data_IF_677181663116
#
_entry.id   IF_677181663116
#
_cell.length_a   1.000
_cell.length_b   1.000
_cell.length_c   1.000
_cell.angle_alpha   90.00
_cell.angle_beta   90.00
_cell.angle_gamma   90.00
#
_symmetry.space_group_name_H-M   'P 1'
#
loop_
_entity.id
_entity.type
_entity.pdbx_description
1 polymer ?
#
# COMPACT_ATOMS: atom_id res chain seq x y z
N UNK A 1 -3.40 37.13 -20.97
CA UNK A 1 -4.61 36.49 -19.59
C UNK A 1 -4.61 35.38 -19.99
N UNK A 2 -4.60 34.70 -18.21
CA UNK A 2 -4.57 33.23 -18.59
C UNK A 2 -6.11 33.10 -18.55
N UNK A 3 -5.92 31.67 -19.38
CA UNK A 3 -7.29 30.95 -19.21
C UNK A 3 -7.88 30.55 -18.26
N UNK A 4 -9.17 30.90 -18.14
CA UNK A 4 -10.17 30.45 -16.49
C UNK A 4 -9.94 28.66 -16.39
N UNK A 5 -9.68 28.59 -15.22
CA UNK A 5 -9.10 27.21 -15.00
C UNK A 5 -10.66 26.98 -14.27
N UNK A 6 -11.43 25.55 -14.41
CA UNK A 6 -12.33 24.95 -14.07
C UNK A 6 -12.04 23.63 -13.32
N UNK A 7 -12.58 23.78 -12.16
CA UNK A 7 -12.72 22.40 -11.53
C UNK A 7 -13.19 21.51 -11.37
N UNK A 8 -13.79 20.53 -11.83
CA UNK A 8 -14.84 19.78 -12.01
C UNK A 8 -14.79 17.95 -11.83
N UNK A 9 -15.31 17.56 -11.57
CA UNK A 9 -15.49 15.74 -11.77
C UNK A 9 -14.54 15.23 -12.93
N UNK A 10 -13.74 13.81 -13.57
CA UNK A 10 -13.10 13.76 -15.03
C UNK A 10 -14.05 13.15 -15.84
N UNK A 11 -14.26 13.59 -17.06
CA UNK A 11 -14.94 12.91 -17.97
C UNK A 11 -13.83 11.74 -18.95
N UNK A 12 -14.44 10.62 -19.77
CA UNK A 12 -13.92 10.21 -20.75
C UNK A 12 -13.01 10.83 -21.68
N UNK A 13 -13.15 12.06 -22.03
CA UNK A 13 -13.14 12.67 -23.03
C UNK A 13 -11.74 13.46 -22.64
N UNK A 14 -11.31 13.43 -21.17
CA UNK A 14 -10.23 13.83 -20.45
C UNK A 14 -9.01 12.56 -20.00
N UNK A 15 -9.07 11.65 -20.20
CA UNK A 15 -8.59 10.64 -20.16
C UNK A 15 -6.82 10.64 -20.99
N UNK A 16 -6.57 11.12 -22.20
CA UNK A 16 -5.54 11.15 -22.78
C UNK A 16 -4.57 12.27 -22.29
N UNK A 17 -5.47 13.51 -21.67
CA UNK A 17 -4.59 14.64 -21.09
C UNK A 17 -4.92 14.60 -19.43
N UNK A 18 -5.36 13.69 -19.13
CA UNK A 18 -5.08 13.28 -17.45
C UNK A 18 -4.07 12.26 -17.49
N UNK A 19 -3.86 11.41 -18.30
CA UNK A 19 -2.83 9.92 -18.70
C UNK A 19 -1.15 11.07 -18.24
N UNK A 20 -0.84 11.98 -19.77
CA UNK A 20 -0.53 12.73 -20.04
C UNK A 20 0.21 13.45 -18.40
N UNK A 21 -1.04 14.50 -17.88
CA UNK A 21 -0.35 14.77 -16.66
C UNK A 21 0.28 13.60 -15.84
N UNK A 22 0.11 12.55 -15.37
CA UNK A 22 0.46 11.65 -14.69
C UNK A 22 1.44 10.99 -14.80
N UNK A 23 2.10 11.05 -16.31
CA UNK A 23 3.56 10.49 -16.76
C UNK A 23 4.31 11.92 -16.67
N UNK A 24 3.87 12.87 -16.35
CA UNK A 24 5.04 13.77 -15.80
C UNK A 24 5.34 13.73 -14.19
N UNK A 25 4.53 13.01 -13.30
CA UNK A 25 4.91 12.77 -11.86
C UNK A 25 4.85 11.08 -11.74
N UNK A 26 4.80 10.32 -12.52
CA UNK A 26 4.94 9.23 -12.17
C UNK A 26 5.47 8.18 -13.03
N UNK A 27 6.46 7.66 -12.66
CA UNK A 27 7.27 6.79 -13.94
C UNK A 27 6.57 5.06 -14.17
N UNK A 28 5.46 5.07 -12.99
CA UNK A 28 5.21 3.63 -12.36
C UNK A 28 3.82 2.94 -13.82
N UNK A 29 3.73 1.89 -14.24
CA UNK A 29 3.18 1.88 -15.09
C UNK A 29 1.71 1.68 -14.69
N UNK A 30 1.54 1.07 -13.38
CA UNK A 30 0.53 0.40 -12.47
C UNK A 30 -0.49 1.87 -12.38
N UNK A 31 -0.04 2.76 -12.29
CA UNK A 31 -1.12 4.12 -11.88
C UNK A 31 -2.00 4.05 -13.21
N UNK A 32 -1.88 3.82 -14.50
CA UNK A 32 -3.31 3.73 -15.45
C UNK A 32 -4.08 2.62 -15.45
N UNK A 33 -3.14 1.83 -15.00
CA UNK A 33 -3.65 -0.12 -15.31
C UNK A 33 -4.83 -0.09 -14.28
N UNK A 34 -4.20 0.34 -12.83
CA UNK A 34 -5.21 -0.03 -12.00
C UNK A 34 -6.41 0.78 -11.63
N UNK A 35 -5.95 2.51 -12.21
CA UNK A 35 -7.46 3.67 -12.25
C UNK A 35 -8.19 2.89 -13.22
N UNK A 36 -7.85 2.35 -14.54
CA UNK A 36 -8.96 1.75 -15.41
C UNK A 36 -9.64 0.60 -14.92
N UNK A 37 -9.33 0.16 -13.97
CA UNK A 37 -10.35 -1.03 -13.47
C UNK A 37 -11.44 -0.39 -12.53
N UNK A 38 -11.31 0.80 -12.05
CA UNK A 38 -11.98 1.30 -11.25
C UNK A 38 -13.21 1.92 -12.19
N UNK A 39 -14.52 1.46 -12.12
CA UNK A 39 -15.71 1.50 -12.97
C UNK A 39 -16.28 3.04 -12.62
N UNK A 40 -16.41 3.76 -11.22
CA UNK A 40 -16.01 4.66 -11.10
C UNK A 40 -15.34 5.85 -11.33
N UNK A 41 -14.59 5.30 -11.73
CA UNK A 41 -13.42 6.35 -11.08
C UNK A 41 -13.15 7.45 -12.15
N UNK A 42 -14.07 7.90 -13.33
CA UNK A 42 -14.43 9.54 -13.66
C UNK A 42 -15.11 10.36 -12.07
N UNK A 43 -15.80 9.68 -12.15
CA UNK A 43 -16.98 10.18 -10.20
C UNK A 43 -15.73 10.83 -9.06
N UNK A 44 -14.73 9.92 -9.33
CA UNK A 44 -13.88 9.80 -7.99
C UNK A 44 -12.60 10.46 -8.45
N UNK A 45 -12.61 11.15 -9.76
CA UNK A 45 -11.37 11.51 -10.18
C UNK A 45 -11.55 13.31 -10.51
N UNK A 46 -10.99 13.98 -9.89
CA UNK A 46 -11.14 15.80 -9.79
C UNK A 46 -9.90 16.21 -10.58
N UNK A 47 -10.33 17.25 -11.45
CA UNK A 47 -9.49 17.54 -12.33
C UNK A 47 -9.38 19.01 -12.38
N UNK A 48 -8.18 19.92 -12.45
CA UNK A 48 -7.99 21.13 -13.39
C UNK A 48 -8.12 21.46 -14.74
N UNK A 49 -8.72 21.65 -15.14
CA UNK A 49 -8.65 22.07 -16.47
C UNK A 49 -8.24 23.75 -17.25
N UNK A 50 -7.11 23.66 -18.14
CA UNK A 50 -6.97 25.62 -18.33
C UNK A 50 -6.96 24.74 -19.90
N UNK A 51 -7.26 25.77 -20.87
CA UNK A 51 -7.23 26.13 -22.27
C UNK A 51 -7.43 24.59 -22.70
N UNK A 52 -8.50 23.26 -22.26
CA UNK A 52 -9.04 22.38 -22.64
C UNK A 52 -8.15 20.72 -22.03
N UNK A 53 -7.07 21.56 -21.70
CA UNK A 53 -5.90 20.54 -20.87
C UNK A 53 -6.02 20.46 -19.35
N UNK A 54 -6.04 18.99 -19.11
CA UNK A 54 -5.89 18.80 -17.87
C UNK A 54 -4.20 19.41 -17.09
N UNK A 55 -4.51 19.89 -16.12
CA UNK A 55 -2.96 20.58 -15.82
C UNK A 55 -2.86 20.41 -14.16
N UNK A 56 -4.01 19.63 -13.40
CA UNK A 56 -3.93 19.15 -12.09
C UNK A 56 -4.84 18.18 -11.96
N UNK A 57 -4.84 16.90 -10.79
CA UNK A 57 -5.55 15.70 -11.07
C UNK A 57 -5.46 15.04 -9.71
N UNK A 58 -6.44 14.98 -9.09
CA UNK A 58 -6.61 14.05 -7.61
C UNK A 58 -7.64 13.07 -7.59
N UNK A 59 -7.55 11.87 -7.50
CA UNK A 59 -8.20 10.38 -7.55
C UNK A 59 -8.36 9.81 -5.94
N UNK A 60 -9.75 9.73 -5.62
CA UNK A 60 -9.77 8.61 -4.49
C UNK A 60 -10.99 7.37 -4.59
N UNK A 61 -10.35 6.61 -3.77
CA UNK A 61 -10.72 4.99 -3.97
C UNK A 61 -11.19 4.80 -3.17
N UNK A 62 -12.24 4.26 -2.45
CA UNK A 62 -13.02 3.85 -0.93
C UNK A 62 -12.01 2.53 -0.75
N UNK A 63 -12.02 2.37 0.27
CA UNK A 63 -11.87 0.90 0.81
C UNK A 63 -12.18 0.85 2.05
N UNK A 64 -12.02 -0.53 2.42
CA UNK A 64 -12.56 -0.90 3.80
C UNK A 64 -11.55 -1.55 4.38
N UNK A 65 -11.12 -0.80 5.80
CA UNK A 65 -10.14 -0.65 6.40
C UNK A 65 -10.37 -0.75 7.78
N UNK A 66 -9.78 -1.83 8.57
CA UNK A 66 -10.14 -2.43 10.34
C UNK A 66 -9.76 -1.41 10.93
N UNK A 67 -10.75 -1.13 11.63
CA UNK A 67 -10.23 -0.05 13.01
C UNK A 67 -9.27 -0.67 14.06
N UNK A 68 -9.60 -0.16 15.20
CA UNK A 68 -8.57 -0.62 16.62
C UNK A 68 -9.44 -1.37 17.27
N UNK A 69 -10.77 -0.95 17.01
CA UNK A 69 -12.24 -1.96 18.24
C UNK A 69 -12.45 -3.15 17.78
N UNK A 70 -12.21 -3.80 16.33
CA UNK A 70 -12.23 -4.82 15.38
C UNK A 70 -13.68 -5.04 14.60
N UNK A 71 -13.78 -3.11 14.11
CA UNK A 71 -14.28 -2.70 13.15
C UNK A 71 -13.92 -2.65 11.73
N UNK A 72 -14.85 -2.10 11.17
CA UNK A 72 -13.90 -1.68 9.68
C UNK A 72 -15.18 -0.23 9.07
N UNK A 73 -14.33 1.05 8.78
CA UNK A 73 -14.31 1.76 8.33
C UNK A 73 -14.17 1.81 6.95
N UNK A 74 -15.32 2.90 6.45
CA UNK A 74 -15.18 3.06 4.76
C UNK A 74 -14.15 4.01 4.52
N UNK A 75 -13.16 4.03 3.89
CA UNK A 75 -11.75 5.09 3.90
C UNK A 75 -11.81 5.53 2.09
N UNK A 76 -11.75 7.00 2.56
CA UNK A 76 -11.50 7.33 1.21
C UNK A 76 -9.83 7.20 0.77
N UNK A 77 -9.12 6.72 -0.02
CA UNK A 77 -7.85 6.63 -0.25
C UNK A 77 -7.51 7.37 -1.36
N UNK A 78 -7.14 8.88 -1.33
CA UNK A 78 -6.02 9.66 -1.91
C UNK A 78 -4.89 8.88 -2.92
N UNK A 79 -5.09 8.94 -4.47
CA UNK A 79 -4.48 8.44 -5.34
C UNK A 79 -3.82 9.24 -6.35
N UNK A 80 -3.12 9.07 -7.37
CA UNK A 80 -2.25 9.51 -8.46
C UNK A 80 -2.75 11.58 -8.52
N UNK A 81 -2.37 11.60 -7.49
CA UNK A 81 -2.21 13.75 -7.37
C UNK A 81 -1.22 13.75 -7.78
N UNK A 82 -1.49 14.45 -8.78
CA UNK A 82 -0.21 15.47 -9.64
C UNK A 82 -0.25 17.05 -10.43
N UNK A 83 0.23 17.62 -10.75
CA UNK A 83 0.44 18.72 -11.07
C UNK A 83 1.44 18.87 -12.08
N UNK A 84 0.84 19.15 -13.26
CA UNK A 84 2.00 20.04 -14.52
C UNK A 84 2.72 20.74 -13.68
N UNK A 85 4.07 20.57 -14.22
CA UNK A 85 5.23 21.27 -13.82
C UNK A 85 4.65 23.12 -13.71
N UNK A 86 4.59 23.73 -15.01
CA UNK A 86 4.40 24.84 -15.42
C UNK A 86 2.96 25.05 -14.67
N UNK A 87 2.10 24.23 -13.90
CA UNK A 87 1.11 24.77 -13.28
C UNK A 87 1.29 25.02 -11.88
N UNK A 88 2.50 24.40 -11.12
CA UNK A 88 2.69 24.05 -10.13
C UNK A 88 2.83 25.27 -9.00
N UNK A 89 2.47 25.35 -7.55
CA UNK A 89 2.57 26.31 -7.11
C UNK A 89 1.17 27.41 -7.02
N UNK A 90 -0.12 27.23 -7.77
CA UNK A 90 -1.20 27.54 -8.16
C UNK A 90 -2.52 27.47 -7.43
N UNK A 91 -2.25 26.45 -6.03
CA UNK A 91 -3.38 25.99 -5.45
C UNK A 91 -4.30 25.01 -5.82
N UNK A 92 -4.09 24.56 -7.25
CA UNK A 92 -4.84 23.36 -7.80
C UNK A 92 -4.74 22.48 -6.98
N UNK A 93 -3.86 21.65 -6.32
CA UNK A 93 -3.97 20.66 -5.67
C UNK A 93 -5.30 20.50 -4.12
N UNK A 94 -4.99 21.50 -3.44
CA UNK A 94 -5.88 21.98 -2.40
C UNK A 94 -7.62 22.38 -3.00
N UNK A 95 -7.97 23.00 -4.23
CA UNK A 95 -8.86 22.99 -4.41
C UNK A 95 -9.70 21.35 -4.91
N UNK A 96 -9.07 20.76 -5.50
CA UNK A 96 -8.91 19.41 -5.85
C UNK A 96 -9.28 18.67 -4.65
N UNK A 97 -8.32 18.16 -3.40
CA UNK A 97 -8.78 17.87 -1.98
C UNK A 97 -9.86 18.07 -1.91
N UNK A 98 -10.70 19.62 -1.76
CA UNK A 98 -11.36 19.75 -1.55
C UNK A 98 -12.74 19.13 -1.86
N UNK A 99 -13.06 19.07 -3.27
CA UNK A 99 -13.42 18.47 -4.01
C UNK A 99 -14.24 17.18 -3.76
N UNK A 100 -12.43 16.28 -3.67
CA UNK A 100 -12.44 14.57 -2.97
C UNK A 100 -12.86 14.30 -2.13
N UNK A 101 -12.63 15.25 -0.77
CA UNK A 101 -13.17 15.11 0.50
C UNK A 101 -14.73 15.39 0.73
N UNK A 102 -15.06 16.28 -0.37
CA UNK A 102 -16.74 16.63 -0.14
C UNK A 102 -17.17 15.20 -0.91
N UNK A 103 -16.86 14.55 -1.83
CA UNK A 103 -17.09 13.37 -2.32
C UNK A 103 -17.24 12.36 -1.50
N UNK A 104 -16.10 12.13 -0.67
CA UNK A 104 -16.19 11.15 0.23
C UNK A 104 -16.84 11.04 1.28
N UNK A 105 -17.36 12.44 1.55
CA UNK A 105 -18.25 12.63 2.79
C UNK A 105 -19.94 12.38 2.25
N UNK A 106 -20.02 12.80 1.14
CA UNK A 106 -20.80 12.03 0.63
C UNK A 106 -21.24 10.58 0.50
N UNK A 107 -20.07 9.84 -0.15
CA UNK A 107 -19.91 8.72 -0.04
C UNK A 107 -19.72 7.88 1.32
N UNK A 108 -20.13 8.05 2.62
CA UNK A 108 -20.30 7.85 3.90
C UNK A 108 -18.78 7.46 4.26
N UNK A 109 -17.58 7.77 3.46
CA UNK A 109 -16.25 7.48 4.23
C UNK A 109 -15.83 8.29 5.39
N UNK A 110 -15.92 7.59 6.30
CA UNK A 110 -15.46 8.04 8.17
C UNK A 110 -14.21 8.88 7.43
N UNK A 111 -13.16 8.28 6.93
CA UNK A 111 -11.70 9.33 7.47
C UNK A 111 -11.13 8.72 5.89
N UNK A 112 -10.06 10.06 5.40
CA UNK A 112 -9.58 9.68 4.29
C UNK A 112 -7.50 9.40 4.56
N UNK A 113 -7.19 8.76 3.71
CA UNK A 113 -6.18 7.73 3.92
C UNK A 113 -4.93 8.53 2.61
N UNK A 114 -3.92 9.02 2.67
CA UNK A 114 -2.87 8.80 1.35
C UNK A 114 -1.54 8.52 2.25
N UNK A 115 -0.33 7.88 0.86
CA UNK A 115 0.88 7.90 1.43
C UNK A 115 1.45 8.86 -0.03
N UNK A 116 2.45 9.53 1.13
CA UNK A 116 3.06 10.67 0.26
C UNK A 116 4.71 10.61 1.00
N UNK A 117 5.55 11.24 -0.11
CA UNK A 117 7.04 12.26 -0.08
C UNK A 117 7.06 13.12 0.16
N UNK A 118 5.95 14.09 0.13
CA UNK A 118 5.78 15.53 -0.22
C UNK A 118 4.68 15.74 1.15
N UNK A 119 4.58 15.64 2.09
CA UNK A 119 3.43 15.79 3.34
C UNK A 119 2.81 17.22 3.58
N UNK A 120 3.81 18.20 2.96
CA UNK A 120 3.58 19.68 3.11
C UNK A 120 2.51 20.11 1.89
N UNK A 121 2.29 19.37 1.06
CA UNK A 121 1.20 19.67 -0.09
C UNK A 121 -0.21 19.25 0.56
N UNK A 122 -0.88 18.36 1.65
CA UNK A 122 -2.06 17.71 2.50
C UNK A 122 -2.17 18.77 3.64
N UNK A 123 -0.77 19.29 3.98
CA UNK A 123 -0.88 19.62 5.75
C UNK A 123 -2.57 20.74 5.62
N UNK A 124 -2.36 21.65 4.46
CA UNK A 124 -3.60 22.77 4.54
C UNK A 124 -4.82 22.30 4.33
N UNK A 125 -5.01 21.08 3.55
CA UNK A 125 -5.91 20.52 3.49
C UNK A 125 -7.02 19.30 4.63
N UNK A 126 -6.08 19.68 5.84
CA UNK A 126 -6.47 19.01 7.19
C UNK A 126 -5.71 17.47 7.45
N UNK A 127 -4.79 17.12 6.58
CA UNK A 127 -4.22 16.00 6.41
C UNK A 127 -2.99 15.76 7.41
N UNK A 128 -3.06 14.82 8.64
CA UNK A 128 -1.46 14.66 9.76
C UNK A 128 -1.03 13.49 9.20
N UNK A 129 0.15 13.81 9.57
CA UNK A 129 1.47 12.47 8.75
C UNK A 129 1.05 11.44 10.59
N UNK A 130 1.09 10.10 10.39
CA UNK A 130 1.28 9.32 11.45
C UNK A 130 2.47 8.24 10.72
N UNK A 131 3.19 7.61 11.52
CA UNK A 131 4.44 6.73 11.84
C UNK A 131 4.46 5.70 11.72
N UNK A 132 4.32 4.82 10.56
CA UNK A 132 4.69 3.40 10.93
C UNK A 132 6.13 2.85 10.94
N UNK A 133 6.38 1.80 11.91
CA UNK A 133 7.95 1.50 12.06
C UNK A 133 8.16 0.11 10.97
N UNK A 134 9.35 -0.31 10.76
CA UNK A 134 9.98 -1.63 10.18
C UNK A 134 11.18 -1.40 10.51
N UNK A 135 11.55 -3.00 10.70
CA UNK A 135 12.72 -3.36 10.77
C UNK A 135 13.64 -3.18 9.43
N UNK A 136 15.29 -3.15 9.49
CA UNK A 136 15.98 -3.30 8.26
C UNK A 136 17.31 -3.98 8.78
N UNK A 137 18.70 -3.99 8.33
CA UNK A 137 19.66 -4.51 8.05
C UNK A 137 20.30 -5.42 7.28
N UNK A 138 21.21 -6.11 7.50
CA UNK A 138 22.09 -7.21 6.86
C UNK A 138 21.15 -8.27 6.87
N UNK A 139 21.01 -9.00 5.55
CA UNK A 139 20.20 -10.45 5.61
C UNK A 139 21.34 -11.75 6.69
N UNK A 140 20.22 -11.82 7.14
CA UNK A 140 20.85 -12.97 7.95
C UNK A 140 21.80 -14.18 7.12
N UNK A 141 22.26 -15.06 8.02
CA UNK A 141 22.86 -16.24 7.14
C UNK A 141 21.88 -17.56 6.64
N UNK A 142 21.27 -17.09 6.91
CA UNK A 142 19.76 -18.42 6.27
C UNK A 142 19.78 -19.69 7.57
N UNK A 143 18.52 -20.28 7.45
CA UNK A 143 19.06 -21.61 8.26
C UNK A 143 18.13 -21.88 7.12
N UNK A 144 18.71 -23.34 7.49
CA UNK A 144 17.92 -24.16 6.20
C UNK A 144 16.61 -24.63 7.17
N UNK A 145 15.55 -25.01 5.78
CA UNK A 145 14.23 -25.47 6.33
C UNK A 145 14.05 -26.66 6.81
N UNK A 146 13.26 -26.21 8.21
CA UNK A 146 12.98 -27.97 8.65
C UNK A 146 12.36 -28.69 7.79
N UNK A 147 12.75 -30.05 8.12
CA UNK A 147 12.06 -31.42 7.30
C UNK A 147 10.49 -30.76 6.77
N UNK A 148 9.68 -31.52 5.68
CA UNK A 148 8.01 -31.23 5.65
C UNK A 148 8.13 -29.74 5.48
N UNK A 149 8.88 -28.73 5.44
CA UNK A 149 8.90 -27.26 4.75
C UNK A 149 9.16 -27.19 3.11
N UNK A 150 8.53 -26.74 2.09
CA UNK A 150 8.68 -26.46 1.20
C UNK A 150 8.55 -24.65 0.73
N UNK A 151 10.01 -23.79 0.53
CA UNK A 151 9.39 -22.75 0.24
C UNK A 151 9.50 -22.59 -1.06
N UNK A 152 8.91 -21.95 -2.16
CA UNK A 152 8.63 -22.32 -3.69
C UNK A 152 7.81 -20.67 -4.31
N UNK A 153 8.34 -19.90 -5.14
CA UNK A 153 7.96 -19.09 -5.87
C UNK A 153 6.87 -19.31 -6.62
N UNK A 154 5.56 -18.95 -6.24
CA UNK A 154 4.53 -18.29 -6.82
C UNK A 154 3.90 -17.01 -7.67
N UNK A 155 3.26 -17.53 -8.74
CA UNK A 155 2.44 -16.58 -9.26
C UNK A 155 1.62 -16.07 -8.52
N UNK A 156 1.48 -14.32 -8.45
CA UNK A 156 0.81 -13.78 -7.52
C UNK A 156 -0.84 -13.74 -8.35
N UNK A 157 -1.14 -14.44 -9.60
CA UNK A 157 -2.12 -14.63 -9.58
C UNK A 157 -3.26 -16.12 -8.97
N UNK A 158 -2.16 -17.10 -8.92
CA UNK A 158 -2.50 -17.74 -8.05
C UNK A 158 -2.87 -17.31 -6.64
N UNK A 159 -3.90 -16.85 -6.36
CA UNK A 159 -3.98 -16.23 -5.49
C UNK A 159 -5.06 -16.95 -3.81
N UNK A 160 -5.68 -17.39 -4.66
CA UNK A 160 -6.99 -18.54 -4.31
C UNK A 160 -6.65 -18.93 -2.44
N UNK A 161 -5.43 -19.81 -2.64
CA UNK A 161 -5.04 -20.56 -1.39
C UNK A 161 -4.47 -19.58 -0.68
N UNK A 162 -4.04 -18.04 -0.59
CA UNK A 162 -3.36 -16.83 -0.10
C UNK A 162 -4.50 -15.50 0.16
N UNK A 163 -5.44 -15.92 -0.17
CA UNK A 163 -6.66 -14.52 0.22
C UNK A 163 -6.96 -15.33 1.58
N UNK A 164 -7.15 -16.89 1.85
CA UNK A 164 -7.82 -16.98 3.25
C UNK A 164 -6.45 -16.42 4.51
N UNK A 165 -5.41 -17.31 3.81
CA UNK A 165 -4.06 -17.17 4.84
C UNK A 165 -3.96 -15.47 5.40
N UNK A 166 -4.39 -14.29 4.14
CA UNK A 166 -4.19 -12.86 4.54
C UNK A 166 -5.18 -12.33 5.34
N UNK A 167 -6.54 -12.78 5.03
CA UNK A 167 -7.67 -12.77 6.23
C UNK A 167 -7.47 -13.03 7.24
N UNK A 168 -7.09 -14.35 7.51
CA UNK A 168 -7.04 -14.62 8.86
C UNK A 168 -5.82 -13.95 9.66
N UNK A 169 -4.48 -13.36 8.92
CA UNK A 169 -3.23 -13.27 9.63
C UNK A 169 -4.04 -11.71 10.04
N UNK A 170 -4.70 -11.11 8.99
CA UNK A 170 -4.67 -9.36 9.12
C UNK A 170 -6.44 -9.55 10.11
N UNK A 171 -7.20 -10.46 10.66
CA UNK A 171 -8.51 -10.48 11.06
C UNK A 171 -8.65 -9.48 12.01
N UNK A 172 -7.09 -8.62 13.17
CA UNK A 172 -7.78 -7.90 14.32
C UNK A 172 -6.54 -6.66 14.30
N UNK A 173 -5.92 -6.58 12.86
CA UNK A 173 -4.83 -5.38 12.73
C UNK A 173 -5.08 -4.54 12.12
N UNK A 174 -5.26 -3.61 13.31
CA UNK A 174 -5.73 -1.95 12.44
C UNK A 174 -4.97 -1.64 11.36
N UNK A 175 -5.94 -0.35 10.57
CA UNK A 175 -5.12 -0.14 9.51
C UNK A 175 -4.93 -1.08 8.36
N UNK A 176 -5.32 -2.08 8.35
CA UNK A 176 -5.00 -3.20 7.48
C UNK A 176 -6.35 -2.90 6.50
N UNK A 177 -6.20 -3.36 5.01
CA UNK A 177 -7.32 -2.77 4.23
C UNK A 177 -8.12 -4.68 4.43
N UNK A 178 -9.55 -4.59 4.42
CA UNK A 178 -10.73 -5.87 3.40
C UNK A 178 -10.20 -5.90 2.71
N UNK A 179 -9.63 -6.85 1.98
CA UNK A 179 -9.30 -7.51 0.38
C UNK A 179 -10.51 -8.29 -0.06
N UNK A 180 -11.11 -7.55 -1.00
CA UNK A 180 -12.35 -8.38 -1.91
C UNK A 180 -11.93 -9.48 -2.66
N UNK A 181 -12.40 -9.80 -3.48
CA UNK A 181 -12.12 -10.53 -4.45
C UNK A 181 -11.51 -10.06 -6.02
N UNK A 182 -11.85 -9.24 -6.31
CA UNK A 182 -11.18 -7.70 -7.12
C UNK A 182 -10.08 -7.44 -7.20
N UNK A 183 -9.72 -6.86 -5.79
CA UNK A 183 -8.74 -6.53 -4.99
C UNK A 183 -6.96 -7.64 -5.36
N UNK A 184 -7.72 -8.77 -4.96
CA UNK A 184 -6.83 -10.39 -5.27
C UNK A 184 -6.91 -10.30 -6.71
N UNK A 185 -7.67 -10.46 -7.58
CA UNK A 185 -7.62 -10.56 -8.89
C UNK A 185 -6.89 -9.56 -9.81
N UNK A 186 -7.08 -8.14 -9.88
CA UNK A 186 -7.04 -7.28 -10.18
C UNK A 186 -5.79 -6.53 -10.20
N UNK A 187 -5.74 -6.02 -8.46
CA UNK A 187 -4.83 -5.37 -7.75
C UNK A 187 -3.59 -5.71 -7.22
N UNK A 188 -3.46 -6.91 -6.28
CA UNK A 188 -2.60 -7.58 -5.71
C UNK A 188 -1.38 -7.95 -6.92
N UNK A 189 -1.93 -8.79 -8.64
CA UNK A 189 -1.10 -8.42 -9.21
C UNK A 189 -0.39 -7.63 -9.87
N UNK A 190 -0.86 -6.83 -10.38
CA UNK A 190 -0.06 -5.71 -10.58
C UNK A 190 0.82 -5.26 -9.68
N UNK A 191 0.45 -4.63 -8.57
CA UNK A 191 1.35 -4.62 -7.32
C UNK A 191 2.16 -5.53 -7.16
N UNK A 192 2.44 -6.98 -7.01
CA UNK A 192 3.53 -7.88 -6.94
C UNK A 192 3.59 -8.89 -8.68
N UNK A 193 3.55 -7.77 -9.16
CA UNK A 193 4.39 -8.03 -10.64
C UNK A 193 6.20 -8.01 -10.44
N UNK A 194 6.63 -8.43 -11.27
CA UNK A 194 7.76 -8.70 -11.46
C UNK A 194 8.87 -6.59 -11.31
N UNK A 195 9.88 -6.52 -10.60
CA UNK A 195 10.45 -7.92 -10.19
C UNK A 195 10.53 -8.23 -8.74
N UNK A 196 9.06 -7.96 -8.29
CA UNK A 196 8.57 -8.80 -7.36
C UNK A 196 8.13 -10.18 -7.11
N UNK A 197 8.88 -11.00 -6.31
CA UNK A 197 8.50 -12.39 -6.06
C UNK A 197 7.61 -12.50 -5.15
N UNK A 198 6.61 -13.38 -5.20
CA UNK A 198 5.93 -14.07 -4.20
C UNK A 198 6.53 -15.26 -4.19
N UNK A 199 6.82 -16.06 -2.98
CA UNK A 199 7.08 -17.00 -2.32
C UNK A 199 6.13 -17.57 -1.11
N UNK A 200 5.53 -18.63 -1.15
CA UNK A 200 4.70 -19.60 -0.38
C UNK A 200 5.15 -20.80 0.01
N UNK A 201 5.23 -21.01 1.34
CA UNK A 201 5.71 -21.82 2.41
C UNK A 201 4.92 -22.79 2.41
N UNK A 202 4.81 -24.21 2.44
CA UNK A 202 3.81 -25.04 2.10
C UNK A 202 3.96 -26.31 3.47
N UNK A 203 3.59 -26.59 4.42
CA UNK A 203 3.96 -27.54 5.39
C UNK A 203 3.15 -29.22 4.82
N UNK A 204 3.86 -29.69 4.77
CA UNK A 204 3.16 -31.16 4.34
C UNK A 204 2.42 -31.27 3.10
N UNK A 205 3.00 -30.29 1.83
CA UNK A 205 2.31 -30.33 0.97
C UNK A 205 1.07 -28.83 0.98
N UNK A 206 0.69 -28.60 2.39
CA UNK A 206 -0.50 -27.56 2.34
C UNK A 206 -0.05 -26.13 2.70
N UNK A 207 -0.78 -24.92 2.02
CA UNK A 207 -0.21 -23.63 2.27
C UNK A 207 -0.22 -23.21 3.54
N UNK A 208 0.66 -22.66 4.37
CA UNK A 208 1.06 -22.43 5.65
C UNK A 208 1.41 -20.95 5.90
N UNK A 209 1.72 -20.24 4.64
CA UNK A 209 1.97 -18.50 4.68
C UNK A 209 2.87 -18.32 3.40
N UNK A 210 2.69 -17.01 3.23
CA UNK A 210 3.00 -16.56 2.06
C UNK A 210 3.90 -15.10 2.08
N UNK A 211 4.97 -14.74 1.47
CA UNK A 211 5.71 -13.31 1.61
C UNK A 211 5.54 -12.96 -0.05
N UNK A 212 5.93 -11.48 -0.24
CA UNK A 212 6.24 -10.50 -1.27
C UNK A 212 7.70 -10.14 -1.14
N UNK A 213 8.30 -10.33 -2.07
CA UNK A 213 9.82 -9.90 -1.96
C UNK A 213 10.33 -8.91 -2.86
N UNK A 214 10.75 -7.75 -2.87
CA UNK A 214 10.85 -6.83 -4.25
C UNK A 214 12.46 -7.08 -4.00
N UNK A 215 13.09 -7.31 -5.24
CA UNK A 215 14.45 -7.43 -5.53
C UNK A 215 14.88 -6.52 -6.40
N UNK A 216 16.15 -5.79 -6.08
CA UNK A 216 17.03 -4.74 -6.03
C UNK A 216 18.51 -4.50 -6.37
N UNK A 217 19.10 -3.99 -7.32
CA UNK A 217 20.54 -4.42 -6.55
C UNK A 217 21.20 -3.91 -5.37
N UNK A 218 21.44 -4.71 -4.54
CA UNK A 218 22.60 -4.74 -3.35
C UNK A 218 21.63 -4.44 -2.47
N UNK A 219 19.71 -4.59 -2.66
CA UNK A 219 18.69 -4.95 -1.54
C UNK A 219 17.42 -5.56 -2.00
N UNK A 220 17.15 -6.09 -0.86
CA UNK A 220 15.54 -6.95 -0.64
C UNK A 220 14.58 -5.85 0.06
N UNK A 221 13.51 -5.90 -0.03
CA UNK A 221 12.62 -5.15 0.32
C UNK A 221 11.57 -6.57 0.86
N UNK A 222 11.49 -7.15 1.73
CA UNK A 222 9.73 -7.52 1.97
C UNK A 222 9.08 -6.66 2.34
N UNK A 223 7.73 -6.52 1.77
CA UNK A 223 6.52 -5.85 1.55
C UNK A 223 5.03 -6.63 1.62
N UNK A 224 4.98 -7.41 2.19
CA UNK A 224 3.79 -8.66 2.53
C UNK A 224 5.10 -9.41 2.95
N UNK A 225 4.25 -10.23 4.21
CA UNK A 225 3.46 -11.49 4.53
C UNK A 225 2.67 -11.95 5.38
N UNK A 226 2.15 -12.94 5.45
CA UNK A 226 1.21 -13.55 6.17
C UNK A 226 1.58 -14.93 6.70
N UNK A 227 1.05 -15.62 7.48
CA UNK A 227 1.06 -17.15 7.87
C UNK A 227 -0.42 -17.60 8.49
N UNK A 228 -0.49 -18.32 8.70
CA UNK A 228 -1.67 -19.05 9.38
C UNK A 228 -1.29 -18.53 10.84
N UNK A 229 -2.68 -18.31 11.52
CA UNK A 229 -1.61 -17.93 13.20
C UNK A 229 -1.81 -19.38 14.28
N UNK A 230 -2.02 -20.77 13.47
CA UNK A 230 -1.54 -22.21 14.16
C UNK A 230 -0.39 -22.28 13.48
N UNK A 231 -0.15 -21.45 12.92
CA UNK A 231 1.46 -22.15 11.84
C UNK A 231 2.80 -20.98 11.51
N UNK A 232 2.98 -20.17 13.09
CA UNK A 232 3.90 -19.06 12.86
C UNK A 232 5.23 -19.63 12.31
N UNK A 233 5.39 -20.75 12.25
CA UNK A 233 6.65 -21.40 11.52
C UNK A 233 6.83 -20.94 10.32
N UNK A 234 5.49 -20.73 9.68
CA UNK A 234 6.02 -20.55 8.08
C UNK A 234 6.91 -19.50 7.77
N UNK A 235 6.47 -18.42 8.94
CA UNK A 235 7.40 -16.74 8.39
C UNK A 235 8.70 -17.20 9.00
N UNK A 236 9.16 -17.97 9.94
CA UNK A 236 10.54 -18.43 10.00
C UNK A 236 11.21 -19.17 8.44
N UNK A 237 10.44 -20.16 7.88
CA UNK A 237 10.81 -21.15 6.68
C UNK A 237 10.76 -19.48 5.87
N UNK A 238 9.66 -18.74 5.28
CA UNK A 238 9.98 -17.82 4.52
C UNK A 238 10.74 -16.91 4.76
N UNK A 239 11.87 -16.31 5.89
CA UNK A 239 12.38 -15.09 6.18
C UNK A 239 13.85 -15.83 5.79
N UNK A 240 13.76 -17.50 6.19
CA UNK A 240 15.46 -18.12 6.01
C UNK A 240 15.50 -18.45 4.22
N UNK A 241 14.44 -18.43 3.61
CA UNK A 241 14.60 -18.45 2.22
C UNK A 241 14.88 -17.07 1.94
N UNK A 242 14.28 -15.85 1.60
CA UNK A 242 14.86 -14.53 1.11
C UNK A 242 15.96 -14.52 2.01
N UNK A 243 16.80 -15.01 3.27
CA UNK A 243 17.86 -14.36 3.69
C UNK A 243 18.83 -15.19 2.80
N UNK A 244 18.86 -16.05 2.64
CA UNK A 244 19.48 -17.37 1.73
C UNK A 244 19.52 -16.96 0.29
N UNK A 245 18.48 -16.59 -0.49
CA UNK A 245 18.37 -15.82 -2.12
C UNK A 245 19.32 -14.34 -1.34
N UNK A 246 18.84 -13.64 -0.65
CA UNK A 246 20.28 -12.21 -0.47
C UNK A 246 21.67 -12.85 -0.44
N UNK A 247 22.15 -13.83 0.15
CA UNK A 247 23.37 -14.10 0.66
C UNK A 247 23.49 -14.89 -1.40
N UNK A 248 22.78 -15.48 -1.81
CA UNK A 248 22.85 -15.80 -3.06
C UNK A 248 23.71 -14.94 -4.00
N UNK A 249 22.70 -14.08 -4.40
CA UNK A 249 22.15 -12.70 -5.42
C UNK A 249 23.28 -11.91 -4.64
N UNK A 250 24.26 -11.85 -3.63
CA UNK A 250 25.15 -10.82 -2.88
C UNK A 250 24.30 -9.60 -2.21
N UNK A 251 23.05 -9.32 -1.82
CA UNK A 251 22.64 -8.80 -1.05
C UNK A 251 22.87 -8.27 0.19
N UNK A 252 23.37 -7.25 0.07
CA UNK A 252 23.83 -6.56 1.73
C UNK A 252 22.68 -5.87 2.71
N UNK A 253 21.60 -5.63 2.01
CA UNK A 253 20.75 -4.96 3.03
C UNK A 253 18.97 -5.36 2.26
N UNK A 254 18.91 -5.39 4.00
CA UNK A 254 17.80 -6.00 3.59
C UNK A 254 16.67 -5.09 4.72
N UNK A 255 15.28 -4.43 4.18
CA UNK A 255 14.35 -3.89 4.58
C UNK A 255 13.02 -4.72 4.95
N UNK A 256 12.31 -5.32 6.15
CA UNK A 256 11.19 -6.15 6.34
C UNK A 256 10.15 -4.71 6.45
N UNK A 257 9.62 -4.27 5.32
CA UNK A 257 7.85 -3.50 5.74
C UNK A 257 7.43 -4.47 6.11
N UNK A 258 6.62 -4.52 7.66
CA UNK A 258 6.33 -5.42 8.29
C UNK A 258 5.75 -4.80 9.57
N UNK A 259 4.29 -4.94 9.65
CA UNK A 259 3.99 -4.87 10.78
C UNK A 259 4.75 -5.45 12.62
N UNK A 260 4.83 -4.52 13.77
CA UNK A 260 5.14 -4.89 14.81
C UNK A 260 3.66 -6.50 15.43
N UNK A 261 4.69 -7.59 14.66
CA UNK A 261 3.36 -8.59 15.22
C UNK A 261 4.74 -9.73 15.74
N UNK A 262 3.60 -10.40 17.10
CA UNK A 262 4.79 -11.40 18.07
C UNK A 262 5.40 -12.49 17.09
N UNK A 263 4.10 -12.59 15.92
CA UNK A 263 5.05 -13.88 15.12
C UNK A 263 5.98 -13.54 14.05
N UNK A 264 6.15 -12.58 13.58
CA UNK A 264 6.82 -11.66 12.84
C UNK A 264 8.53 -11.51 13.42
N UNK A 265 8.44 -10.96 15.09
CA UNK A 265 9.54 -10.58 15.91
C UNK A 265 9.86 -11.78 16.15
N UNK A 266 9.58 -13.10 16.29
CA UNK A 266 10.03 -14.38 16.38
C UNK A 266 10.92 -15.15 15.43
N UNK A 267 10.22 -14.52 14.36
CA UNK A 267 10.72 -14.99 13.35
C UNK A 267 12.07 -14.20 12.49
N UNK A 268 11.77 -12.85 12.67
CA UNK A 268 12.79 -11.90 12.10
C UNK A 268 14.30 -12.04 12.49
N UNK A 269 14.96 -12.87 13.48
CA UNK A 269 16.43 -13.13 13.24
C UNK A 269 16.98 -14.12 12.19
N UNK A 270 15.69 -14.67 11.38
CA UNK A 270 15.94 -15.83 10.40
C UNK A 270 15.93 -14.89 9.08
N UNK A 271 15.60 -13.48 8.87
CA UNK A 271 15.60 -13.13 7.82
C UNK A 271 16.86 -11.55 8.26
N UNK A 272 17.23 -10.86 9.35
CA UNK A 272 17.64 -9.80 10.00
C UNK A 272 19.08 -10.06 10.92
N UNK A 273 20.23 -9.71 10.42
CA UNK A 273 21.24 -9.86 11.49
C UNK A 273 21.42 -8.18 11.87
N UNK A 274 21.32 -8.22 13.32
CA UNK A 274 21.29 -6.94 14.02
C UNK A 274 20.59 -5.68 13.90
N UNK A 275 18.84 -5.96 13.26
CA UNK A 275 18.02 -4.87 13.05
C UNK A 275 18.14 -3.76 13.18
N UNK A 276 17.89 -2.49 12.89
CA UNK A 276 17.63 -1.26 13.15
C UNK A 276 16.20 -1.26 12.96
N UNK A 277 15.54 -0.16 13.45
CA UNK A 277 14.36 0.36 14.01
C UNK A 277 14.09 1.56 12.61
N UNK A 278 13.49 1.50 11.70
CA UNK A 278 13.52 2.53 10.50
C UNK A 278 11.94 3.23 10.93
N UNK A 279 11.95 4.77 10.93
CA UNK A 279 10.48 5.16 10.70
C UNK A 279 10.33 5.41 8.94
N UNK A 280 8.78 5.45 8.93
CA UNK A 280 8.07 5.65 7.85
C UNK A 280 7.31 6.73 7.84
N UNK A 281 7.55 7.85 7.89
CA UNK A 281 6.50 9.40 7.98
C UNK A 281 5.77 9.69 6.42
N UNK A 282 5.11 8.65 5.31
CA UNK A 282 4.57 8.88 4.36
C UNK A 282 3.05 8.76 4.50
N UNK A 283 2.35 7.96 5.60
CA UNK A 283 1.26 8.11 6.00
C UNK A 283 0.51 9.26 6.41
N UNK A 284 -0.33 9.66 5.78
CA UNK A 284 -1.09 11.02 6.18
C UNK A 284 -2.87 10.34 6.37
N UNK A 285 -3.85 10.92 7.38
CA UNK A 285 -5.01 11.17 7.25
C UNK A 285 -5.44 11.96 7.93
N UNK A 286 -7.07 12.32 7.71
CA UNK A 286 -7.71 13.37 7.58
C UNK A 286 -9.27 12.92 8.24
N UNK A 287 -9.66 13.19 9.37
CA UNK A 287 -10.95 13.00 9.81
C UNK A 287 -11.74 13.71 8.60
N UNK A 288 -13.00 13.06 8.52
CA UNK A 288 -14.29 13.23 7.92
C UNK A 288 -15.89 13.00 8.39
N UNK A 289 -16.67 12.01 8.83
CA UNK A 289 -17.14 11.81 9.58
C UNK A 289 -16.81 10.92 10.68
N UNK A 290 -15.62 10.09 11.08
CA UNK A 290 -14.50 9.85 11.91
C UNK A 290 -14.82 11.03 13.10
N UNK A 291 -14.42 10.57 14.89
CA UNK A 291 -13.67 11.86 15.43
C UNK A 291 -12.29 11.59 15.23
N UNK A 292 -11.30 12.33 15.20
CA UNK A 292 -9.54 12.43 15.53
C UNK A 292 -9.13 11.49 16.23
N UNK A 293 -9.82 11.46 17.72
CA UNK A 293 -9.87 10.20 18.54
C UNK A 293 -9.54 8.69 18.37
N UNK A 294 -10.79 8.51 17.15
CA UNK A 294 -10.69 7.35 16.67
C UNK A 294 -9.60 6.97 15.25
N UNK A 295 -9.33 7.86 15.04
CA UNK A 295 -7.95 8.01 13.79
C UNK A 295 -6.83 8.03 15.09
N UNK A 296 -6.48 8.31 15.62
CA UNK A 296 -5.50 8.33 16.72
C UNK A 296 -5.46 6.93 17.03
N UNK A 297 -6.34 6.55 17.37
CA UNK A 297 -6.35 5.13 17.88
C UNK A 297 -6.30 3.50 17.01
N UNK A 298 -6.44 4.14 15.84
CA UNK A 298 -6.18 3.23 14.58
C UNK A 298 -4.54 3.45 14.37
N UNK A 299 -3.93 4.79 14.16
CA UNK A 299 -2.72 4.53 13.40
C UNK A 299 -2.03 4.49 14.75
N UNK A 300 -2.21 4.37 16.35
CA UNK A 300 -1.29 4.36 17.37
C UNK A 300 -1.45 3.11 17.75
N UNK A 301 -2.44 2.30 17.16
CA UNK A 301 -2.53 1.49 18.02
C UNK A 301 -1.05 -0.25 17.84
N UNK A 302 -0.96 -1.40 18.59
CA UNK A 302 -0.16 -1.75 18.21
C UNK A 302 -0.35 -2.83 17.13
N UNK A 303 0.79 -2.52 16.15
CA UNK A 303 0.59 -3.85 15.02
C UNK A 303 -0.35 -2.96 13.60
N UNK A 304 -0.77 -1.75 14.31
CA UNK A 304 -1.44 -1.10 12.99
C UNK A 304 -0.19 -1.02 11.76
N UNK A 305 -0.85 -1.54 10.41
CA UNK A 305 -0.48 -1.38 9.47
C UNK A 305 -0.85 -1.84 8.39
N UNK A 306 -0.53 -0.83 7.08
CA UNK A 306 -1.40 -0.62 5.74
C UNK A 306 -0.26 -1.72 4.49
N UNK A 307 -0.66 -2.55 4.04
CA UNK A 307 0.35 -3.50 3.21
C UNK A 307 0.40 -2.63 2.01
N UNK A 308 1.48 -2.45 1.26
CA UNK A 308 2.30 -1.45 -0.20
C UNK A 308 0.81 -2.37 -0.68
N UNK A 309 0.50 -3.27 -1.34
CA UNK A 309 -0.25 -3.85 -2.65
C UNK A 309 -2.14 -2.58 -1.73
N UNK A 310 -1.88 -2.74 -0.69
CA UNK A 310 -3.15 -2.11 -0.63
C UNK A 310 -3.02 -0.26 -0.79
N UNK A 311 -2.07 0.35 -1.26
CA UNK A 311 -1.83 1.71 -1.34
C UNK A 311 -2.48 1.99 -2.67
N UNK A 312 -2.85 3.14 -2.95
CA UNK A 312 -3.93 3.86 -3.37
C UNK A 312 -3.93 4.77 -4.56
#
# INVERSE_FOLDING_TARGET
MTAPVEYRSATPADVPSLYATWAEAFTDAHVTGLYAHDRDRFRRTFVAVEAGAVVAAAYYLPRRVRDAAGGVDLVGGIANVATRVQARGRGHIRRLLDLAVAAMAADGCAWSLLFTGTPGVYLSSGYRTFTLRHPSGRPAAGVPLPPDWTVRAQSPVDWAELAPVHESFNAHRPLSTVRDADDWRLRVPVWYAPPTEMLVARHRGRTAGYLAAQWSPGRVRVVESAAWPDRPEALRALFSAVARTAAERGVGHCVARLPADPAIEAALPCLLADPVTEADTTGMVRPIHAAPDHLAAITGAAGAFHWPADYL
#
